data_IF_746008918956
#
_entry.id   IF_746008918956
#
_cell.length_a   1.000
_cell.length_b   1.000
_cell.length_c   1.000
_cell.angle_alpha   90.00
_cell.angle_beta   90.00
_cell.angle_gamma   90.00
#
_symmetry.space_group_name_H-M   'P 1'
#
loop_
_entity.id
_entity.type
_entity.pdbx_description
1 polymer ?
#
# COMPACT_ATOMS: atom_id res chain seq x y z
N UNK A 1 -52.50 19.48 -8.30
CA UNK A 1 -50.78 18.60 -8.55
C UNK A 1 -49.89 19.47 -8.80
N UNK A 2 -49.57 20.73 -8.58
CA UNK A 2 -48.95 21.57 -9.02
C UNK A 2 -48.45 22.71 -7.52
N UNK A 3 -48.46 22.31 -6.58
CA UNK A 3 -47.57 23.07 -5.42
C UNK A 3 -46.90 22.72 -4.67
N UNK A 4 -47.51 21.58 -4.09
CA UNK A 4 -46.26 20.67 -3.10
C UNK A 4 -45.25 20.03 -3.88
N UNK A 5 -45.43 19.45 -4.88
CA UNK A 5 -43.93 18.62 -5.60
C UNK A 5 -43.00 19.72 -5.86
N UNK A 6 -43.60 21.04 -5.95
CA UNK A 6 -42.74 22.50 -6.39
C UNK A 6 -41.80 22.54 -4.72
N UNK A 7 -42.86 22.65 -3.59
CA UNK A 7 -41.83 22.83 -2.56
C UNK A 7 -41.03 21.76 -2.46
N UNK A 8 -41.07 20.44 -2.54
CA UNK A 8 -40.58 19.10 -2.00
C UNK A 8 -39.30 19.52 -3.17
N UNK A 9 -39.29 19.72 -3.93
CA UNK A 9 -38.05 20.07 -4.85
C UNK A 9 -37.11 21.18 -4.77
N UNK A 10 -37.89 21.91 -4.29
CA UNK A 10 -37.01 23.24 -3.84
C UNK A 10 -36.66 22.75 -2.36
N UNK A 11 -37.12 22.01 -1.82
CA UNK A 11 -36.40 21.37 0.01
C UNK A 11 -35.23 20.65 -0.19
N UNK A 12 -35.27 19.70 -1.14
CA UNK A 12 -34.00 18.85 -1.38
C UNK A 12 -33.06 19.33 -2.22
N UNK A 13 -33.21 20.18 -3.32
CA UNK A 13 -32.38 21.16 -3.65
C UNK A 13 -31.30 22.15 -2.81
N UNK A 14 -32.05 22.56 -1.47
CA UNK A 14 -31.06 23.13 -0.54
C UNK A 14 -30.68 22.50 0.39
N UNK A 15 -30.57 21.27 0.62
CA UNK A 15 -29.75 20.76 1.12
C UNK A 15 -28.52 20.15 0.85
N UNK A 16 -27.83 19.45 2.22
CA UNK A 16 -26.25 18.84 1.34
C UNK A 16 -26.62 17.32 1.19
N UNK A 17 -25.97 17.29 0.52
CA UNK A 17 -25.91 16.06 -0.66
C UNK A 17 -25.41 14.78 0.44
N UNK A 18 -24.95 14.94 1.37
CA UNK A 18 -24.01 14.13 2.22
C UNK A 18 -25.08 13.50 3.44
N UNK A 19 -25.28 14.41 4.42
CA UNK A 19 -26.41 14.52 5.36
C UNK A 19 -27.65 14.59 5.26
N UNK A 20 -28.15 15.23 4.55
CA UNK A 20 -29.49 15.51 4.20
C UNK A 20 -30.31 16.09 4.71
N UNK A 21 -29.66 17.30 5.78
CA UNK A 21 -30.10 17.76 7.06
C UNK A 21 -29.80 19.20 7.32
N UNK A 22 -28.52 19.92 6.69
CA UNK A 22 -27.86 20.55 7.03
C UNK A 22 -28.68 21.36 5.35
N UNK A 23 -29.12 22.92 5.68
CA UNK A 23 -29.12 23.74 4.45
C UNK A 23 -27.55 23.57 3.42
N UNK A 24 -27.56 23.62 2.37
CA UNK A 24 -26.19 23.89 1.36
C UNK A 24 -25.19 24.81 1.94
N UNK A 25 -23.88 25.12 2.14
CA UNK A 25 -23.11 26.05 2.35
C UNK A 25 -22.57 26.83 1.20
N UNK A 26 -22.33 25.55 -0.21
CA UNK A 26 -21.72 25.93 -1.31
C UNK A 26 -22.46 24.39 -2.17
N UNK A 27 -21.69 24.88 -3.37
CA UNK A 27 -22.41 23.94 -4.77
C UNK A 27 -20.68 23.66 -5.04
N UNK A 28 -20.39 22.04 -5.56
CA UNK A 28 -18.97 22.60 -6.49
C UNK A 28 -19.19 22.88 -8.06
N UNK A 29 -18.18 23.38 -8.79
CA UNK A 29 -17.98 24.15 -9.60
C UNK A 29 -18.83 23.22 -10.73
N UNK A 30 -18.42 22.02 -10.93
CA UNK A 30 -17.74 21.16 -12.11
C UNK A 30 -19.24 20.58 -12.20
N UNK A 31 -19.91 19.83 -10.98
CA UNK A 31 -20.44 18.59 -10.90
C UNK A 31 -21.62 19.29 -10.35
N UNK A 32 -21.63 20.37 -9.40
CA UNK A 32 -22.77 20.82 -8.93
C UNK A 32 -23.69 19.98 -7.78
N UNK A 33 -22.67 19.34 -7.28
CA UNK A 33 -23.26 18.43 -6.08
C UNK A 33 -23.03 20.00 -4.83
N UNK A 34 -23.78 19.69 -3.56
CA UNK A 34 -24.38 20.68 -2.97
C UNK A 34 -24.00 20.00 -1.30
N UNK A 35 -22.81 20.64 -0.73
CA UNK A 35 -22.46 20.49 0.85
C UNK A 35 -22.54 21.30 1.74
N UNK A 36 -22.88 21.42 3.26
CA UNK A 36 -23.00 21.79 4.36
C UNK A 36 -21.20 21.80 4.83
N UNK A 37 -20.66 22.82 5.28
CA UNK A 37 -19.22 22.70 5.14
C UNK A 37 -18.69 21.48 6.33
N UNK A 38 -19.32 21.18 7.40
CA UNK A 38 -18.98 20.33 8.42
C UNK A 38 -19.28 18.72 7.89
N UNK A 39 -20.07 18.77 6.93
CA UNK A 39 -19.86 17.05 6.10
C UNK A 39 -18.68 17.15 5.29
N UNK A 40 -18.62 17.96 4.25
CA UNK A 40 -17.48 17.93 3.41
C UNK A 40 -16.11 17.88 4.36
N UNK A 41 -15.69 18.85 5.32
CA UNK A 41 -14.27 19.02 5.83
C UNK A 41 -14.34 17.65 6.33
N UNK A 42 -15.21 17.15 7.29
CA UNK A 42 -15.20 15.39 7.84
C UNK A 42 -14.34 14.66 6.84
N UNK A 43 -15.12 15.08 5.52
CA UNK A 43 -15.30 13.77 4.34
C UNK A 43 -13.36 14.08 4.01
N UNK A 44 -13.43 15.39 3.75
CA UNK A 44 -11.82 15.22 2.92
C UNK A 44 -11.36 15.52 4.19
N UNK A 45 -10.91 15.24 5.62
CA UNK A 45 -10.48 14.70 6.50
C UNK A 45 -10.15 12.90 6.49
N UNK A 46 -11.09 12.68 6.77
CA UNK A 46 -10.97 10.99 6.46
C UNK A 46 -10.20 10.12 5.37
N UNK A 47 -10.33 11.29 3.98
CA UNK A 47 -9.44 10.91 2.86
C UNK A 47 -8.41 11.10 3.34
N UNK A 48 -7.61 12.09 3.95
CA UNK A 48 -6.36 12.38 4.26
C UNK A 48 -5.93 12.03 5.16
N UNK A 49 -6.08 11.14 6.35
CA UNK A 49 -5.70 10.64 7.45
C UNK A 49 -5.82 9.18 6.97
N UNK A 50 -6.30 8.77 6.02
CA UNK A 50 -6.14 7.55 5.55
C UNK A 50 -5.22 7.84 4.16
N UNK A 51 -4.38 8.40 4.08
CA UNK A 51 -3.44 8.46 3.10
C UNK A 51 -1.99 8.27 3.50
N UNK A 52 -1.99 7.20 4.21
CA UNK A 52 -0.74 6.99 5.04
C UNK A 52 0.40 6.56 4.12
N UNK A 53 -0.01 5.83 2.78
CA UNK A 53 0.73 4.86 2.15
C UNK A 53 1.48 5.81 0.92
N UNK A 54 2.09 5.24 -0.48
CA UNK A 54 2.72 5.72 -1.48
C UNK A 54 1.80 5.97 -2.38
N UNK A 55 0.54 5.62 -2.52
CA UNK A 55 -0.09 5.85 -3.79
C UNK A 55 -1.08 7.68 -3.33
N UNK A 56 -0.22 8.65 -4.63
CA UNK A 56 -0.58 9.95 -4.42
C UNK A 56 -2.52 9.55 -3.94
N UNK A 57 -3.08 10.41 -3.22
CA UNK A 57 -4.65 10.80 -2.93
C UNK A 57 -4.92 11.66 -3.84
N UNK A 58 -5.99 11.05 -4.85
CA UNK A 58 -7.50 11.91 -5.48
C UNK A 58 -8.12 12.14 -4.96
N UNK A 59 -8.40 13.28 -4.62
CA UNK A 59 -9.87 14.04 -3.95
C UNK A 59 -11.09 13.90 -4.96
N UNK A 60 -11.83 13.19 -4.79
CA UNK A 60 -12.77 13.04 -5.39
C UNK A 60 -14.45 13.55 -4.71
N UNK A 61 -15.52 13.77 -5.39
CA UNK A 61 -16.89 14.33 -4.73
C UNK A 61 -17.08 12.74 -4.18
N UNK A 62 -18.16 13.33 -3.01
CA UNK A 62 -18.67 11.98 -2.47
C UNK A 62 -19.58 11.19 -3.16
N UNK A 63 -20.35 12.77 -3.92
CA UNK A 63 -21.87 12.06 -4.68
C UNK A 63 -21.51 11.28 -6.30
N UNK A 64 -20.94 12.02 -6.58
CA UNK A 64 -20.81 11.78 -8.30
C UNK A 64 -18.86 11.31 -8.65
N UNK A 65 -18.24 11.29 -7.74
CA UNK A 65 -17.21 10.77 -7.88
C UNK A 65 -15.94 11.41 -8.67
N UNK A 66 -16.32 12.71 -9.55
CA UNK A 66 -15.54 13.21 -10.58
C UNK A 66 -14.58 13.97 -9.40
N UNK A 67 -13.38 13.85 -10.38
CA UNK A 67 -11.71 14.70 -9.47
C UNK A 67 -12.65 15.97 -8.73
N UNK A 68 -12.23 16.16 -7.70
CA UNK A 68 -11.84 17.59 -7.30
C UNK A 68 -10.12 18.14 -7.09
N UNK A 69 -10.07 18.96 -7.89
CA UNK A 69 -8.90 19.78 -8.10
C UNK A 69 -8.21 19.98 -6.43
N UNK A 70 -6.62 20.13 -6.31
CA UNK A 70 -6.52 20.88 -4.93
C UNK A 70 -6.92 22.06 -4.98
N UNK A 71 -7.35 23.07 -6.26
CA UNK A 71 -7.35 24.79 -5.75
C UNK A 71 -8.89 24.87 -5.55
N UNK A 72 -9.66 23.37 -5.62
CA UNK A 72 -11.14 24.15 -5.57
C UNK A 72 -11.26 23.62 -3.96
N UNK A 73 -11.08 22.02 -3.55
CA UNK A 73 -11.32 22.10 -2.82
C UNK A 73 -11.15 22.66 -1.30
N UNK A 74 -10.02 22.74 -1.28
CA UNK A 74 -9.13 23.42 -0.35
C UNK A 74 -9.52 24.79 0.02
N UNK A 75 -10.57 25.35 -0.88
CA UNK A 75 -11.82 26.42 -0.10
C UNK A 75 -12.57 26.45 0.54
N UNK A 76 -13.00 25.11 0.61
CA UNK A 76 -14.14 24.93 1.15
C UNK A 76 -13.64 23.96 2.84
N UNK A 77 -12.65 24.14 3.01
CA UNK A 77 -11.54 22.85 4.17
C UNK A 77 -11.00 24.19 4.77
N UNK A 78 -11.66 24.26 6.08
CA UNK A 78 -10.88 25.81 7.14
C UNK A 78 -9.87 25.08 8.13
N UNK A 79 -9.33 23.85 8.09
CA UNK A 79 -8.18 23.79 8.79
C UNK A 79 -7.16 23.06 7.84
N UNK A 80 -6.11 23.85 8.18
CA UNK A 80 -4.80 24.50 7.53
C UNK A 80 -4.17 23.05 7.79
N UNK A 81 -4.16 22.11 8.60
CA UNK A 81 -3.46 20.86 8.96
C UNK A 81 -3.93 19.97 8.16
N UNK A 82 -5.27 19.70 8.03
CA UNK A 82 -5.41 18.98 6.98
C UNK A 82 -4.82 19.27 5.21
N UNK A 83 -4.71 20.44 5.01
CA UNK A 83 -4.48 20.93 3.40
C UNK A 83 -2.85 19.98 3.88
N UNK A 84 -2.11 20.92 4.50
CA UNK A 84 -1.04 20.90 4.86
C UNK A 84 -0.40 19.14 4.81
N UNK A 85 -1.33 18.35 5.71
CA UNK A 85 -1.09 16.49 5.77
C UNK A 85 -1.16 16.27 4.52
N UNK A 86 -2.09 16.66 3.29
CA UNK A 86 -2.63 15.91 2.01
C UNK A 86 -1.41 16.25 1.17
N UNK A 87 -0.48 17.51 0.97
CA UNK A 87 0.42 18.01 0.43
C UNK A 87 1.59 17.68 0.93
N UNK A 88 1.71 17.11 1.85
CA UNK A 88 2.74 16.23 2.47
C UNK A 88 2.69 14.68 1.87
N UNK A 89 1.15 13.89 1.65
CA UNK A 89 1.43 12.90 1.73
C UNK A 89 1.26 12.70 0.10
N UNK A 90 1.19 13.61 -0.72
CA UNK A 90 1.49 13.86 -2.46
C UNK A 90 2.42 14.55 -2.79
N UNK A 91 3.27 14.78 -1.51
CA UNK A 91 4.90 15.14 -2.19
C UNK A 91 5.34 14.05 -3.56
N UNK A 92 6.16 13.82 -4.51
CA UNK A 92 7.28 13.14 -5.16
C UNK A 92 7.61 12.60 -4.01
N UNK A 93 8.29 11.50 -4.33
CA UNK A 93 9.34 10.76 -3.57
C UNK A 93 9.16 10.61 -2.65
N UNK A 94 8.17 10.46 -1.88
CA UNK A 94 7.61 10.45 -0.65
C UNK A 94 7.58 8.90 0.05
N UNK A 95 9.02 8.97 1.05
CA UNK A 95 9.35 7.75 1.63
C UNK A 95 8.22 7.08 2.79
N UNK A 96 8.19 6.09 2.73
CA UNK A 96 7.40 5.34 4.01
C UNK A 96 8.73 5.20 5.33
N UNK A 97 7.72 5.16 6.56
CA UNK A 97 8.97 4.75 7.41
C UNK A 97 8.44 3.62 8.36
N UNK A 98 9.00 2.88 8.73
CA UNK A 98 8.30 2.11 9.70
C UNK A 98 9.08 2.28 11.08
N UNK A 99 8.36 1.93 12.28
CA UNK A 99 9.25 1.82 13.89
C UNK A 99 10.03 0.70 13.41
N UNK A 100 11.21 0.52 14.09
CA UNK A 100 11.77 -0.46 14.08
C UNK A 100 11.26 -1.18 15.46
N UNK A 101 11.15 -2.95 14.82
CA UNK A 101 10.63 -3.56 15.88
C UNK A 101 11.32 -3.84 17.59
N UNK A 102 12.83 -3.12 17.10
CA UNK A 102 13.63 -2.84 18.32
C UNK A 102 13.96 -1.78 19.43
N UNK A 103 13.42 -0.65 18.58
CA UNK A 103 14.07 0.45 19.22
C UNK A 103 13.37 1.76 18.90
N UNK A 104 12.49 1.42 18.33
CA UNK A 104 11.31 2.29 17.86
C UNK A 104 11.55 3.17 16.97
N UNK A 105 12.88 3.25 16.18
CA UNK A 105 13.33 4.65 15.64
C UNK A 105 12.98 4.35 14.28
N UNK A 106 12.54 5.56 13.06
CA UNK A 106 12.06 4.91 12.04
C UNK A 106 13.43 4.59 11.51
N UNK A 107 12.69 3.45 10.72
CA UNK A 107 13.54 2.71 9.52
C UNK A 107 13.33 3.41 7.91
N UNK A 108 13.65 3.56 7.56
CA UNK A 108 13.53 4.39 5.87
C UNK A 108 13.60 3.22 5.01
N UNK A 109 12.37 2.72 4.61
CA UNK A 109 11.78 1.61 3.62
C UNK A 109 12.54 2.08 1.92
N UNK A 110 12.58 3.23 1.75
CA UNK A 110 12.70 4.07 0.80
C UNK A 110 13.77 4.99 0.65
N UNK A 111 14.65 5.39 -0.12
CA UNK A 111 15.71 6.48 -0.41
C UNK A 111 15.48 7.24 -1.33
N UNK A 112 15.25 8.76 -0.91
CA UNK A 112 14.94 9.63 -2.63
C UNK A 112 16.01 9.58 -3.39
N UNK A 113 16.03 9.61 -4.72
CA UNK A 113 16.47 9.97 -5.69
C UNK A 113 17.34 10.58 -5.27
N UNK A 114 18.71 10.26 -5.94
CA UNK A 114 20.13 10.97 -6.04
C UNK A 114 19.94 11.67 -7.35
N UNK A 115 20.09 13.22 -7.86
CA UNK A 115 20.00 14.31 -8.81
C UNK A 115 21.03 14.32 -8.92
N UNK A 116 22.00 14.41 -8.09
CA UNK A 116 23.30 14.82 -8.78
C UNK A 116 24.06 13.75 -9.91
N UNK A 117 25.04 14.10 -10.53
CA UNK A 117 25.42 13.36 -11.89
C UNK A 117 26.19 12.00 -10.96
N UNK A 118 27.33 12.59 -10.80
CA UNK A 118 28.50 12.51 -9.72
C UNK A 118 27.94 11.71 -8.50
N UNK A 119 27.13 11.88 -7.60
CA UNK A 119 26.37 10.64 -7.14
C UNK A 119 26.32 9.49 -7.72
N UNK A 120 25.66 9.73 -8.62
CA UNK A 120 24.95 8.57 -9.15
C UNK A 120 25.73 7.79 -9.62
N UNK A 121 26.63 8.27 -10.62
CA UNK A 121 27.85 8.10 -10.90
C UNK A 121 28.75 6.35 -9.75
N UNK A 122 28.76 7.25 -8.41
CA UNK A 122 29.24 6.72 -7.17
C UNK A 122 28.56 5.94 -6.53
N UNK A 123 27.30 5.66 -6.80
CA UNK A 123 26.13 5.04 -6.70
C UNK A 123 26.30 3.84 -7.31
N UNK A 124 25.89 3.78 -8.61
CA UNK A 124 26.30 2.92 -9.12
C UNK A 124 27.34 2.11 -9.28
N UNK A 125 28.69 2.69 -9.27
CA UNK A 125 29.91 1.89 -8.72
C UNK A 125 30.32 1.10 -7.56
N UNK A 126 28.78 1.05 -6.62
CA UNK A 126 29.17 0.82 -5.37
C UNK A 126 27.75 -0.15 -5.75
N UNK A 127 26.88 -0.08 -6.44
CA UNK A 127 25.72 -1.45 -6.71
C UNK A 127 26.58 -1.98 -7.29
N UNK A 128 27.49 -2.34 -8.57
CA UNK A 128 28.20 -3.12 -9.21
C UNK A 128 28.85 -3.55 -7.99
N UNK A 129 29.97 -3.38 -7.13
CA UNK A 129 30.90 -3.98 -6.36
C UNK A 129 30.13 -5.06 -5.35
N UNK A 130 28.57 -4.39 -5.12
CA UNK A 130 27.68 -5.27 -4.48
C UNK A 130 27.44 -6.22 -5.20
N UNK A 131 26.73 -6.30 -6.47
CA UNK A 131 26.21 -7.34 -7.08
C UNK A 131 27.54 -8.30 -7.49
N UNK A 132 29.14 -8.09 -8.14
CA UNK A 132 29.68 -8.66 -7.92
C UNK A 132 30.15 -9.49 -6.79
N UNK A 133 29.90 -9.44 -5.60
CA UNK A 133 29.99 -9.91 -4.08
C UNK A 133 28.58 -10.40 -4.55
N UNK A 134 27.80 -10.59 -4.77
CA UNK A 134 26.87 -11.14 -4.76
C UNK A 134 26.89 -12.86 -5.51
N UNK A 135 27.36 -12.32 -6.99
CA UNK A 135 27.62 -13.26 -7.71
C UNK A 135 28.50 -14.15 -7.29
N UNK A 136 29.90 -13.88 -6.52
CA UNK A 136 30.67 -14.71 -5.93
C UNK A 136 30.33 -15.17 -4.58
N UNK A 137 29.25 -15.46 -4.01
CA UNK A 137 28.95 -15.53 -3.01
C UNK A 137 29.88 -15.42 -2.10
N UNK A 138 30.25 -13.96 -2.10
CA UNK A 138 30.98 -13.04 -0.89
C UNK A 138 30.36 -12.54 -0.54
N UNK A 139 31.06 -12.07 0.88
CA UNK A 139 30.58 -11.26 1.94
C UNK A 139 30.48 -9.60 1.60
N UNK A 140 30.47 -8.71 2.59
CA UNK A 140 30.25 -7.32 2.60
C UNK A 140 31.93 -7.11 3.36
N UNK A 141 32.64 -7.66 3.58
CA UNK A 141 34.16 -7.55 3.88
C UNK A 141 34.97 -7.41 2.28
N UNK A 142 34.46 -8.33 1.77
CA UNK A 142 34.64 -8.73 0.43
C UNK A 142 34.76 -7.62 -0.80
N UNK A 143 34.27 -6.69 -0.71
CA UNK A 143 33.17 -6.03 -1.67
C UNK A 143 34.23 -4.90 -2.43
N UNK A 144 35.44 -4.94 -1.89
CA UNK A 144 36.67 -3.73 -2.67
C UNK A 144 38.14 -4.96 -2.14
N UNK A 145 38.05 -6.12 -2.70
CA UNK A 145 38.88 -6.91 -2.88
C UNK A 145 39.71 -6.63 -3.77
N UNK A 146 41.15 -6.63 -3.78
CA UNK A 146 42.28 -6.20 -4.71
C UNK A 146 43.30 -7.60 -4.40
N UNK A 147 42.69 -8.02 -5.44
CA UNK A 147 41.98 -8.56 -6.95
C UNK A 147 40.57 -8.56 -6.72
N UNK A 148 39.54 -7.77 -7.83
CA UNK A 148 38.19 -8.74 -7.60
C UNK A 148 38.23 -10.05 -7.66
N UNK A 149 36.96 -10.35 -6.89
CA UNK A 149 36.78 -11.97 -6.64
C UNK A 149 36.50 -12.33 -8.13
N UNK A 150 37.06 -14.22 -8.60
CA UNK A 150 36.56 -14.41 -9.52
C UNK A 150 35.15 -14.84 -9.58
N UNK A 151 34.76 -14.34 -11.34
CA UNK A 151 33.41 -15.24 -11.02
C UNK A 151 33.44 -16.38 -12.23
N UNK A 152 32.65 -16.98 -12.12
CA UNK A 152 31.94 -18.18 -12.86
C UNK A 152 31.80 -17.42 -14.07
N UNK A 153 31.77 -17.60 -15.75
CA UNK A 153 31.28 -18.03 -16.76
C UNK A 153 29.45 -17.08 -17.22
N UNK A 154 28.67 -17.60 -16.24
CA UNK A 154 27.32 -17.04 -16.26
C UNK A 154 27.39 -16.39 -15.81
N UNK A 155 28.37 -16.22 -14.03
CA UNK A 155 28.12 -14.72 -13.15
C UNK A 155 28.56 -13.57 -14.32
N UNK A 156 29.59 -13.57 -15.05
CA UNK A 156 30.37 -13.01 -15.59
C UNK A 156 29.35 -12.42 -16.73
N UNK A 157 28.49 -12.96 -17.36
CA UNK A 157 27.80 -12.63 -18.81
C UNK A 157 26.34 -11.77 -17.57
N UNK A 158 25.73 -11.89 -16.59
CA UNK A 158 25.28 -11.59 -15.68
C UNK A 158 25.49 -10.09 -15.06
N UNK A 159 27.19 -9.78 -14.51
CA UNK A 159 27.55 -8.49 -14.30
C UNK A 159 27.62 -7.91 -15.16
N UNK A 160 28.33 -8.21 -16.51
CA UNK A 160 28.30 -7.12 -17.78
C UNK A 160 27.02 -6.88 -18.49
N UNK A 161 26.06 -8.02 -18.75
CA UNK A 161 24.80 -7.34 -18.79
C UNK A 161 24.39 -6.19 -18.31
N UNK A 162 24.49 -6.04 -17.20
CA UNK A 162 23.92 -5.51 -15.48
C UNK A 162 24.72 -4.47 -15.78
N UNK A 163 26.30 -4.01 -16.02
CA UNK A 163 26.98 -3.01 -16.24
C UNK A 163 26.26 -2.27 -17.54
N UNK A 164 26.15 -2.40 -18.50
CA UNK A 164 25.73 -2.26 -19.51
C UNK A 164 24.58 -1.25 -19.65
N UNK A 165 23.50 -2.18 -19.11
CA UNK A 165 22.37 -1.15 -18.92
C UNK A 165 22.14 -0.47 -17.92
N UNK A 166 23.02 -0.66 -16.70
CA UNK A 166 22.94 0.66 -15.65
C UNK A 166 23.81 1.69 -16.50
N UNK A 167 24.92 1.78 -17.27
CA UNK A 167 25.61 2.77 -17.88
C UNK A 167 24.50 3.29 -18.51
N UNK A 168 24.04 2.35 -19.74
CA UNK A 168 22.96 3.20 -20.26
C UNK A 168 22.05 4.21 -19.22
N UNK A 169 21.59 3.88 -18.46
CA UNK A 169 20.67 5.05 -17.53
C UNK A 169 21.37 5.80 -16.81
N UNK A 170 22.73 5.73 -16.76
CA UNK A 170 23.52 7.11 -16.16
C UNK A 170 23.49 7.75 -17.41
N UNK A 171 23.75 7.40 -18.67
CA UNK A 171 24.10 8.29 -19.86
C UNK A 171 22.41 8.66 -20.36
N UNK A 172 21.66 8.63 -19.78
CA UNK A 172 20.32 9.03 -19.93
C UNK A 172 19.46 8.44 -21.12
N UNK A 173 20.11 7.04 -21.59
CA UNK A 173 19.22 6.19 -22.49
C UNK A 173 17.58 5.30 -22.43
N UNK A 174 17.65 4.87 -23.22
CA UNK A 174 16.17 4.36 -22.88
C UNK A 174 15.96 3.02 -22.07
N UNK A 175 16.60 2.37 -21.86
CA UNK A 175 16.87 1.28 -20.44
C UNK A 175 15.73 1.93 -19.13
N UNK A 176 14.72 0.97 -18.95
CA UNK A 176 13.94 1.27 -17.85
C UNK A 176 14.59 0.56 -16.63
N UNK A 177 14.49 1.61 -15.42
CA UNK A 177 15.43 0.84 -14.23
C UNK A 177 13.97 -0.15 -13.49
N UNK A 178 13.20 -0.16 -14.17
CA UNK A 178 11.74 -1.13 -13.74
C UNK A 178 12.33 -2.51 -14.07
N UNK A 179 12.57 -2.28 -15.75
CA UNK A 179 13.30 -3.81 -16.55
C UNK A 179 14.48 -4.40 -15.61
N UNK A 180 15.52 -3.46 -15.76
CA UNK A 180 16.78 -3.82 -15.04
C UNK A 180 16.28 -4.32 -13.91
N UNK A 181 15.63 -3.97 -12.60
CA UNK A 181 15.64 -4.06 -11.51
C UNK A 181 14.86 -5.29 -11.60
N UNK A 182 13.66 -5.87 -12.55
CA UNK A 182 13.14 -7.48 -12.65
C UNK A 182 13.74 -8.14 -12.86
N UNK A 183 15.12 -7.82 -14.02
CA UNK A 183 16.02 -8.76 -14.83
C UNK A 183 16.71 -9.50 -13.56
N UNK A 184 17.42 -8.59 -12.66
CA UNK A 184 18.21 -8.71 -11.54
C UNK A 184 17.01 -9.94 -10.23
N UNK A 185 15.75 -9.26 -10.55
CA UNK A 185 15.20 -10.52 -9.28
C UNK A 185 15.46 -11.68 -10.27
N UNK A 186 15.34 -11.50 -10.86
CA UNK A 186 14.91 -12.86 -11.76
C UNK A 186 16.55 -13.90 -12.05
N UNK A 187 17.19 -13.03 -11.99
CA UNK A 187 18.96 -13.69 -11.97
C UNK A 187 19.02 -14.15 -10.63
N UNK A 188 18.66 -13.30 -9.92
CA UNK A 188 19.68 -13.41 -8.37
C UNK A 188 18.64 -14.91 -8.12
N UNK A 189 18.89 -16.06 -7.26
CA UNK A 189 18.19 -17.15 -6.63
C UNK A 189 17.59 -16.74 -5.45
N UNK A 190 17.15 -15.21 -4.99
CA UNK A 190 16.48 -14.73 -4.13
C UNK A 190 14.76 -14.80 -4.24
N UNK A 191 14.77 -14.14 -5.18
CA UNK A 191 13.31 -14.08 -5.65
C UNK A 191 12.71 -15.92 -5.53
N UNK A 192 11.99 -15.75 -4.80
CA UNK A 192 10.50 -16.97 -4.43
C UNK A 192 9.87 -17.24 -5.90
N UNK A 193 10.17 -18.04 -6.40
CA UNK A 193 9.38 -18.27 -7.81
C UNK A 193 7.79 -18.99 -6.66
N UNK A 194 7.04 -18.12 -6.58
CA UNK A 194 5.36 -18.35 -6.45
C UNK A 194 4.77 -19.36 -7.70
N UNK A 195 5.04 -20.60 -7.48
CA UNK A 195 4.40 -21.56 -8.53
C UNK A 195 2.64 -21.82 -7.28
N UNK A 196 1.81 -21.51 -7.52
CA UNK A 196 0.56 -21.55 -7.02
C UNK A 196 0.16 -23.03 -7.89
N UNK A 197 0.48 -23.88 -6.55
CA UNK A 197 0.37 -25.73 -6.56
C UNK A 197 -1.50 -25.46 -6.93
N UNK A 198 -2.14 -25.79 -7.64
CA UNK A 198 -3.45 -25.27 -7.61
C UNK A 198 -4.02 -27.03 -6.66
N UNK A 199 -3.11 -27.14 -6.20
CA UNK A 199 -3.88 -28.56 -5.54
C UNK A 199 -3.22 -29.07 -4.09
N UNK A 200 -1.81 -28.28 -4.05
CA UNK A 200 -1.47 -28.80 -2.86
C UNK A 200 -1.79 -27.89 -1.11
N UNK A 201 -2.01 -27.99 -0.02
CA UNK A 201 -2.49 -27.90 1.06
C UNK A 201 -1.40 -26.79 1.41
N UNK A 202 -2.38 -25.81 2.42
CA UNK A 202 -1.90 -24.40 2.23
C UNK A 202 -0.19 -24.42 3.72
N UNK A 203 -0.08 -25.45 4.04
CA UNK A 203 1.18 -25.31 5.17
C UNK A 203 2.24 -25.84 4.89
N UNK A 204 2.83 -26.04 3.50
CA UNK A 204 4.18 -26.70 2.98
C UNK A 204 4.74 -25.38 2.03
N UNK A 205 5.99 -24.93 2.71
CA UNK A 205 7.29 -24.37 1.77
C UNK A 205 6.97 -23.01 0.87
N UNK A 206 6.72 -22.41 2.01
CA UNK A 206 7.63 -20.91 1.58
C UNK A 206 8.95 -20.48 2.23
N UNK A 207 9.90 -21.34 2.13
CA UNK A 207 11.26 -21.11 2.49
C UNK A 207 11.86 -20.16 1.06
N UNK A 208 12.27 -19.51 1.81
CA UNK A 208 13.46 -18.48 0.81
C UNK A 208 14.69 -19.27 1.30
N UNK A 209 15.27 -19.38 0.08
CA UNK A 209 16.53 -20.44 -0.79
C UNK A 209 18.11 -19.71 -0.02
N UNK A 210 17.80 -18.51 -0.13
CA UNK A 210 19.19 -18.02 0.51
C UNK A 210 19.19 -17.11 1.89
N UNK A 211 20.79 -17.46 2.06
CA UNK A 211 21.25 -17.23 3.63
C UNK A 211 20.47 -15.73 3.53
N UNK A 212 20.60 -15.53 4.79
CA UNK A 212 20.15 -14.24 5.63
C UNK A 212 20.59 -13.43 5.14
N UNK A 213 22.64 -12.82 5.49
CA UNK A 213 23.37 -12.11 4.63
C UNK A 213 23.10 -11.86 3.39
N UNK A 214 23.20 -12.67 2.70
CA UNK A 214 22.88 -12.55 1.30
C UNK A 214 21.86 -11.82 0.74
N UNK A 215 20.87 -12.23 1.89
CA UNK A 215 19.44 -11.95 1.01
C UNK A 215 19.38 -10.26 1.40
N UNK A 216 19.78 -9.80 2.99
CA UNK A 216 19.76 -8.56 3.32
C UNK A 216 21.13 -7.60 2.61
N UNK A 217 22.18 -8.12 2.38
CA UNK A 217 22.87 -7.83 0.90
C UNK A 217 22.41 -7.44 -0.37
N UNK A 218 21.40 -7.81 -0.34
CA UNK A 218 20.92 -7.91 -2.19
C UNK A 218 19.63 -6.75 -1.97
N UNK A 219 19.05 -6.98 -0.54
CA UNK A 219 17.81 -5.96 -0.13
C UNK A 219 18.58 -4.94 -0.37
N UNK A 220 19.86 -3.91 0.50
CA UNK A 220 20.80 -2.71 0.49
C UNK A 220 20.93 -2.83 -1.47
N UNK A 221 21.79 -3.16 -2.37
CA UNK A 221 21.86 -2.82 -3.46
C UNK A 221 19.99 -2.55 -3.97
N UNK A 222 19.44 -3.15 -4.30
CA UNK A 222 17.87 -3.32 -4.88
C UNK A 222 17.67 -2.05 -4.35
N UNK A 223 17.57 -1.37 -2.84
CA UNK A 223 16.94 -0.57 -2.42
C UNK A 223 17.78 1.28 -3.11
N UNK A 224 19.82 0.63 -3.05
CA UNK A 224 20.38 1.37 -3.47
C UNK A 224 20.05 2.05 -5.56
N UNK A 225 20.05 0.98 -6.19
CA UNK A 225 19.13 1.26 -7.42
C UNK A 225 17.98 1.65 -8.01
N UNK A 226 17.20 2.47 -7.01
CA UNK A 226 16.04 2.32 -6.72
C UNK A 226 16.28 4.12 -6.55
N UNK A 227 17.41 4.35 -5.91
CA UNK A 227 17.72 5.59 -5.92
C UNK A 227 18.01 6.57 -6.97
N UNK A 228 18.52 5.98 -8.59
CA UNK A 228 18.70 6.42 -9.68
C UNK A 228 17.84 6.34 -10.48
N UNK A 229 16.63 6.64 -9.81
CA UNK A 229 15.00 6.79 -10.52
C UNK A 229 14.99 7.95 -10.33
N UNK A 230 14.54 9.02 -11.07
CA UNK A 230 14.42 10.30 -11.38
C UNK A 230 12.68 10.92 -11.30
N UNK A 231 12.03 9.55 -11.98
CA UNK A 231 10.93 9.97 -12.37
C UNK A 231 9.91 9.38 -11.12
N UNK A 232 8.88 10.49 -10.56
CA UNK A 232 8.22 9.77 -9.12
C UNK A 232 7.53 8.60 -9.57
N UNK A 233 6.75 8.43 -10.70
CA UNK A 233 5.81 7.62 -10.65
C UNK A 233 6.65 6.17 -11.25
N UNK A 234 7.82 5.81 -11.96
CA UNK A 234 8.54 4.90 -11.95
C UNK A 234 9.38 4.90 -10.47
N UNK A 235 10.12 5.89 -9.52
CA UNK A 235 10.64 5.64 -8.35
C UNK A 235 9.26 5.07 -7.50
N UNK A 236 8.08 5.31 -7.28
CA UNK A 236 6.86 4.53 -6.95
C UNK A 236 6.92 3.22 -6.89
N UNK A 237 6.71 3.26 -8.18
CA UNK A 237 6.06 1.87 -8.75
C UNK A 237 7.65 0.94 -7.99
N UNK A 238 8.63 0.98 -8.52
CA UNK A 238 10.52 0.00 -7.90
C UNK A 238 9.79 0.10 -6.27
N UNK A 239 9.68 0.83 -5.47
CA UNK A 239 9.17 0.75 -4.15
C UNK A 239 8.42 -0.02 -3.46
N UNK A 240 7.17 -0.17 -4.13
CA UNK A 240 6.38 -1.33 -4.62
C UNK A 240 6.96 -2.79 -4.89
N UNK A 241 7.95 -2.64 -5.55
CA UNK A 241 8.55 -3.88 -6.32
C UNK A 241 9.37 -4.36 -5.56
N UNK A 242 9.94 -3.51 -4.26
CA UNK A 242 10.83 -3.59 -3.21
C UNK A 242 10.04 -4.19 -1.47
N UNK A 243 9.07 -3.93 -1.68
CA UNK A 243 8.25 -4.42 -0.61
C UNK A 243 7.62 -5.79 -1.08
N UNK A 244 7.69 -5.69 -1.97
CA UNK A 244 7.21 -7.50 -2.76
C UNK A 244 7.86 -8.39 -2.69
N UNK A 245 9.33 -7.73 -3.02
CA UNK A 245 10.88 -9.27 -3.22
C UNK A 245 11.50 -8.90 -2.05
N UNK A 246 11.63 -7.77 -1.56
CA UNK A 246 12.70 -7.60 -0.24
C UNK A 246 11.68 -7.12 0.69
N UNK A 247 10.79 -6.98 1.45
CA UNK A 247 10.18 -6.61 2.95
C UNK A 247 10.84 -6.39 3.81
N UNK A 248 12.38 -6.46 4.11
CA UNK A 248 13.47 -5.77 5.31
C UNK A 248 13.77 -5.04 5.35
N UNK A 249 14.27 -4.56 6.14
CA UNK A 249 15.45 -3.14 6.39
C UNK A 249 16.13 -3.64 7.63
N UNK A 250 17.43 -3.05 7.52
CA UNK A 250 18.30 -2.73 8.57
C UNK A 250 18.00 -1.34 9.13
N UNK A 251 17.73 -1.73 10.19
CA UNK A 251 17.61 -0.02 11.67
C UNK A 251 19.18 0.83 11.54
N UNK A 252 19.41 1.44 11.00
CA UNK A 252 20.80 2.52 11.40
C UNK A 252 21.09 2.89 12.69
N UNK A 253 20.11 2.34 13.94
CA UNK A 253 20.66 2.84 14.96
C UNK A 253 20.57 1.70 16.28
N UNK A 254 20.58 0.62 15.44
CA UNK A 254 20.82 -0.97 16.57
C UNK A 254 20.62 -2.39 15.48
N UNK A 255 21.03 -1.97 14.12
CA UNK A 255 21.21 -2.80 12.77
C UNK A 255 20.17 -4.33 13.01
N UNK A 256 19.10 -3.87 13.85
CA UNK A 256 18.38 -5.45 14.04
C UNK A 256 17.34 -4.99 12.47
N UNK A 257 17.40 -6.24 11.65
CA UNK A 257 16.14 -6.37 10.63
C UNK A 257 14.76 -6.18 11.08
N UNK A 258 13.99 -5.10 10.43
CA UNK A 258 12.39 -4.98 10.57
C UNK A 258 12.02 -5.52 8.82
N UNK A 259 10.96 -6.14 9.32
CA UNK A 259 9.69 -6.48 8.59
C UNK A 259 9.37 -5.17 7.80
N UNK A 260 9.87 -4.10 6.65
CA UNK A 260 8.59 -3.56 6.68
C UNK A 260 7.04 -3.39 5.95
N UNK A 261 6.96 -5.05 5.65
CA UNK A 261 5.47 -5.46 5.51
C UNK A 261 4.71 -5.66 6.67
N UNK A 262 4.99 -5.92 7.53
CA UNK A 262 4.35 -6.32 8.81
C UNK A 262 4.76 -4.97 10.22
N UNK A 263 6.12 -4.47 10.40
CA UNK A 263 6.25 -3.75 11.22
C UNK A 263 6.92 -4.40 12.25
N UNK A 264 7.23 -6.28 12.02
CA UNK A 264 7.71 -6.82 12.82
C UNK A 264 8.93 -7.35 12.60
N UNK A 265 10.04 -8.38 13.63
CA UNK A 265 11.07 -8.57 13.59
C UNK A 265 11.26 -9.40 12.01
N UNK A 266 12.05 -9.28 11.44
CA UNK A 266 12.72 -10.34 10.11
C UNK A 266 12.17 -11.46 9.60
N UNK A 267 11.50 -12.33 9.54
CA UNK A 267 11.69 -13.22 9.56
C UNK A 267 11.34 -14.16 8.00
N UNK A 268 12.69 -14.38 7.79
CA UNK A 268 13.61 -14.32 6.60
C UNK A 268 13.03 -15.64 5.45
N UNK A 269 12.31 -16.63 6.36
CA UNK A 269 12.31 -17.53 5.37
C UNK A 269 10.57 -18.01 5.42
N UNK A 270 9.47 -16.77 6.46
CA UNK A 270 8.24 -17.27 6.59
C UNK A 270 7.30 -15.87 5.73
N UNK A 271 6.03 -15.91 5.00
CA UNK A 271 5.25 -15.23 5.52
C UNK A 271 5.05 -14.36 6.79
N UNK A 272 4.80 -12.85 6.65
CA UNK A 272 4.17 -12.00 7.97
C UNK A 272 3.09 -13.42 8.50
N UNK A 273 2.15 -13.76 7.60
CA UNK A 273 1.25 -14.71 8.43
C UNK A 273 1.56 -15.41 9.15
N UNK A 274 2.44 -16.62 8.50
CA UNK A 274 3.29 -17.74 8.80
C UNK A 274 3.94 -17.51 10.76
N UNK A 275 4.51 -16.15 10.24
CA UNK A 275 5.23 -15.59 11.38
C UNK A 275 4.46 -15.33 12.75
N UNK A 276 3.58 -14.79 12.49
CA UNK A 276 2.46 -14.54 13.19
C UNK A 276 1.94 -15.98 14.22
N UNK A 277 1.65 -16.85 13.06
CA UNK A 277 1.50 -18.27 13.44
C UNK A 277 2.35 -18.36 14.37
N UNK A 278 3.90 -18.77 13.75
CA UNK A 278 4.78 -19.46 14.36
C UNK A 278 5.00 -18.54 16.26
N UNK A 279 4.97 -17.31 16.29
CA UNK A 279 4.64 -16.40 17.26
C UNK A 279 4.08 -16.80 18.63
N UNK A 280 2.59 -17.07 17.64
CA UNK A 280 1.11 -17.75 18.58
C UNK A 280 1.35 -18.87 19.05
N UNK A 281 2.53 -20.09 18.70
CA UNK A 281 2.54 -21.45 18.97
C UNK A 281 3.55 -21.30 19.99
N UNK A 282 4.22 -20.54 20.21
CA UNK A 282 5.34 -19.85 21.09
C UNK A 282 4.74 -19.36 22.36
N UNK A 283 4.33 -18.28 22.38
CA UNK A 283 3.55 -17.42 22.88
C UNK A 283 2.70 -17.50 24.29
N UNK A 284 3.41 -17.56 25.35
CA UNK A 284 3.11 -18.52 26.51
C UNK A 284 2.07 -16.80 27.43
N UNK A 285 2.05 -16.11 27.29
CA UNK A 285 1.11 -14.53 27.99
C UNK A 285 -0.40 -14.64 27.70
N UNK A 286 -1.08 -15.08 27.64
CA UNK A 286 -2.88 -14.94 27.09
C UNK A 286 -2.99 -13.65 26.70
N UNK A 287 -2.77 -12.61 26.90
CA UNK A 287 -2.78 -11.44 26.36
C UNK A 287 -2.49 -11.16 25.04
N UNK A 288 -1.31 -11.41 25.19
CA UNK A 288 -0.19 -11.56 23.92
C UNK A 288 -0.93 -12.48 22.52
N UNK A 289 -1.38 -13.82 22.88
CA UNK A 289 -1.91 -14.72 22.41
C UNK A 289 -3.22 -14.58 21.67
N UNK A 290 -3.96 -13.58 22.25
CA UNK A 290 -4.96 -13.22 22.29
C UNK A 290 -4.69 -12.21 20.93
N UNK A 291 -3.89 -11.26 21.47
CA UNK A 291 -3.65 -10.27 19.91
C UNK A 291 -2.87 -10.77 19.16
N UNK A 292 -1.91 -11.58 18.87
CA UNK A 292 -2.04 -12.48 17.60
C UNK A 292 -2.93 -13.25 17.18
N UNK A 293 -3.86 -14.20 17.73
CA UNK A 293 -4.93 -14.93 17.36
C UNK A 293 -5.65 -13.89 16.55
N UNK A 294 -6.24 -12.47 17.19
CA UNK A 294 -6.98 -11.45 16.69
C UNK A 294 -6.11 -10.80 14.96
N UNK A 295 -5.24 -10.62 15.08
CA UNK A 295 -4.23 -10.06 13.92
C UNK A 295 -4.36 -11.32 12.96
N UNK A 296 -3.76 -12.71 13.38
CA UNK A 296 -3.99 -13.92 12.01
C UNK A 296 -5.52 -13.84 11.56
N UNK A 297 -6.18 -12.97 12.84
CA UNK A 297 -8.10 -13.61 11.35
C UNK A 297 -8.11 -12.46 10.72
N UNK A 298 -7.57 -11.50 11.32
CA UNK A 298 -7.90 -9.58 10.58
C UNK A 298 -6.87 -9.20 9.91
N UNK A 299 -5.72 -9.92 9.76
CA UNK A 299 -4.92 -9.24 8.61
C UNK A 299 -4.69 -10.21 7.79
N UNK A 300 -4.53 -8.92 6.00
CA UNK A 300 -4.29 -9.95 4.87
C UNK A 300 -3.39 -9.31 4.21
N UNK A 301 -2.38 -9.68 3.62
CA UNK A 301 -1.61 -9.08 2.86
C UNK A 301 -2.19 -8.46 1.32
N UNK A 302 -1.35 -7.47 0.91
CA UNK A 302 -1.97 -6.92 -0.31
C UNK A 302 -1.28 -7.82 -1.51
N UNK A 303 -2.10 -8.11 -2.30
CA UNK A 303 -1.59 -9.35 -2.99
C UNK A 303 -0.36 -8.59 -4.08
N UNK A 304 -1.08 -7.45 -4.26
CA UNK A 304 0.14 -6.41 -5.44
C UNK A 304 1.85 -6.25 -4.62
N UNK A 305 1.39 -5.56 -3.57
CA UNK A 305 2.78 -4.93 -2.47
C UNK A 305 3.29 -5.53 -1.56
N UNK A 306 2.62 -6.50 -1.28
CA UNK A 306 2.94 -7.71 0.22
C UNK A 306 2.95 -6.98 1.35
N UNK A 307 1.74 -5.52 1.15
CA UNK A 307 2.04 -4.92 2.83
C UNK A 307 0.85 -5.42 3.73
N UNK A 308 0.97 -5.10 4.90
CA UNK A 308 -0.22 -6.01 5.64
C UNK A 308 -0.84 -5.44 5.89
N UNK A 309 -2.23 -5.69 6.20
CA UNK A 309 -3.66 -4.59 6.50
C UNK A 309 -4.39 -5.22 7.22
N UNK A 310 -4.73 -4.57 8.65
CA UNK A 310 -5.36 -5.10 9.77
C UNK A 310 -6.75 -4.52 9.27
N UNK A 311 -7.51 -5.26 9.39
CA UNK A 311 -9.61 -4.78 9.55
C UNK A 311 -10.02 -5.50 9.97
N UNK A 312 -11.20 -5.60 10.97
CA UNK A 312 -12.64 -6.39 11.61
C UNK A 312 -13.33 -6.25 10.61
N UNK A 313 -13.77 -4.78 10.34
CA UNK A 313 -14.87 -4.75 9.43
C UNK A 313 -15.42 -3.95 8.11
N UNK A 314 -15.93 -4.37 7.25
CA UNK A 314 -15.89 -3.75 5.48
C UNK A 314 -16.07 -4.44 5.27
N UNK A 315 -16.51 -3.38 3.35
CA UNK A 315 -17.06 -4.47 2.45
C UNK A 315 -16.00 -5.29 1.83
N UNK A 316 -16.12 -5.96 1.02
CA UNK A 316 -15.23 -6.80 0.17
C UNK A 316 -14.05 -5.90 -0.80
N UNK A 317 -14.72 -4.94 -1.21
CA UNK A 317 -13.68 -4.39 -1.44
C UNK A 317 -12.29 -3.67 -0.65
N UNK A 318 -11.20 -3.51 -1.12
CA UNK A 318 -9.94 -2.78 -0.54
C UNK A 318 -9.03 -1.88 -1.31
N UNK A 319 -8.98 -0.96 -0.95
CA UNK A 319 -8.31 0.16 -1.92
C UNK A 319 -7.03 0.57 -1.20
N UNK A 320 -5.76 -0.73 -1.58
CA UNK A 320 -4.50 -0.50 -0.43
C UNK A 320 -4.22 0.98 -0.83
N UNK A 321 -3.78 1.21 0.46
CA UNK A 321 -2.96 2.96 0.69
C UNK A 321 -1.71 2.90 0.02
N UNK A 322 -0.69 1.92 0.17
CA UNK A 322 0.50 1.82 0.13
C UNK A 322 0.86 1.51 -1.69
N UNK A 323 0.02 0.60 -2.56
CA UNK A 323 -0.17 0.59 -3.81
C UNK A 323 -0.83 1.29 -4.87
N UNK A 324 -2.28 1.38 -4.24
CA UNK A 324 -3.45 1.63 -4.67
C UNK A 324 -4.08 0.96 -5.81
N UNK A 325 -3.58 -0.55 -5.21
CA UNK A 325 -4.23 -1.47 -5.82
C UNK A 325 -5.64 -1.63 -5.35
N UNK A 326 -6.48 -1.99 -6.14
CA UNK A 326 -7.76 -2.35 -5.51
C UNK A 326 -8.58 -3.91 -5.57
N UNK A 327 -8.71 -4.63 -4.86
CA UNK A 327 -8.41 -5.97 -4.32
C UNK A 327 -10.03 -6.81 -4.02
N UNK A 328 -10.16 -7.85 -3.80
CA UNK A 328 -11.47 -8.41 -2.99
C UNK A 328 -10.63 -9.13 -1.89
N UNK A 329 -11.14 -8.52 -0.37
CA UNK A 329 -10.88 -9.23 0.81
C UNK A 329 -11.03 -10.51 0.66
N UNK A 330 -12.26 -11.15 0.71
CA UNK A 330 -12.79 -12.21 0.70
C UNK A 330 -11.59 -12.80 0.00
N UNK A 331 -11.37 -13.24 -1.76
CA UNK A 331 -10.72 -13.99 -2.27
C UNK A 331 -9.15 -13.71 -3.13
N UNK A 332 -8.44 -12.20 -2.41
CA UNK A 332 -7.10 -11.74 -2.80
C UNK A 332 -7.63 -11.27 -4.21
N UNK A 333 -8.22 -11.44 -5.00
CA UNK A 333 -8.00 -11.31 -6.68
C UNK A 333 -8.39 -9.54 -6.37
N UNK A 334 -7.63 -9.19 -7.88
CA UNK A 334 -8.63 -7.88 -8.47
C UNK A 334 -9.89 -7.84 -8.37
N UNK A 335 -10.36 -6.54 -7.26
CA UNK A 335 -11.58 -5.99 -7.35
C UNK A 335 -12.08 -5.20 -9.22
N UNK A 336 -13.08 -6.58 -9.68
CA UNK A 336 -13.21 -6.08 -10.66
C UNK A 336 -15.01 -6.37 -10.86
N UNK A 337 -15.18 -5.93 -11.97
CA UNK A 337 -17.30 -6.15 -12.50
C UNK A 337 -18.10 -7.95 -11.77
N UNK A 338 -17.10 -9.11 -11.28
CA UNK A 338 -17.69 -9.80 -10.91
C UNK A 338 -17.58 -9.67 -9.33
N UNK A 339 -17.21 -8.64 -8.93
CA UNK A 339 -17.17 -8.55 -6.95
C UNK A 339 -18.14 -7.42 -6.86
N UNK A 340 -19.33 -7.84 -5.87
CA UNK A 340 -19.74 -6.59 -5.36
C UNK A 340 -19.39 -6.15 -4.13
N UNK A 341 -20.00 -5.31 -3.51
CA UNK A 341 -19.00 -5.08 -1.94
C UNK A 341 -19.31 -6.14 -1.38
N UNK A 342 -20.34 -6.40 -1.01
CA UNK A 342 -21.01 -8.01 -0.15
C UNK A 342 -20.95 -9.07 -0.25
N UNK A 343 -20.71 -9.47 -1.65
CA UNK A 343 -20.83 -10.78 -2.48
C UNK A 343 -19.52 -11.21 -3.54
N UNK A 344 -19.06 -12.12 -3.45
CA UNK A 344 -17.44 -12.63 -3.89
C UNK A 344 -18.12 -14.30 -4.63
N UNK A 345 -18.34 -13.93 -5.98
CA UNK A 345 -18.66 -14.91 -6.55
C UNK A 345 -17.44 -16.12 -7.27
N UNK A 346 -16.05 -15.97 -6.52
CA UNK A 346 -14.93 -17.13 -6.38
C UNK A 346 -14.87 -17.36 -5.16
N UNK A 347 -15.43 -17.24 -4.38
CA UNK A 347 -15.23 -17.86 -2.87
C UNK A 347 -16.17 -19.17 -3.01
N UNK A 348 -14.99 -20.05 -2.71
CA UNK A 348 -15.91 -21.55 -2.81
C UNK A 348 -16.93 -21.83 -2.08
N UNK A 349 -18.33 -22.06 -2.19
CA UNK A 349 -19.32 -21.96 -1.57
C UNK A 349 -18.98 -23.40 -0.48
N UNK A 350 -18.00 -23.26 0.54
CA UNK A 350 -17.92 -24.15 1.48
C UNK A 350 -19.12 -23.59 2.65
N UNK A 351 -20.48 -24.45 3.54
CA UNK A 351 -21.11 -24.04 4.28
C UNK A 351 -20.52 -23.79 5.00
N UNK A 352 -19.59 -23.22 5.80
CA UNK A 352 -19.00 -22.32 6.79
C UNK A 352 -19.46 -21.17 6.86
N UNK A 353 -20.24 -20.86 7.77
CA UNK A 353 -20.77 -19.15 8.36
C UNK A 353 -19.45 -18.96 8.40
N UNK A 354 -18.70 -18.33 7.78
CA UNK A 354 -17.75 -16.94 8.41
C UNK A 354 -18.72 -16.30 9.64
N UNK A 355 -18.73 -16.24 10.40
CA UNK A 355 -19.64 -15.28 11.25
C UNK A 355 -19.14 -13.94 10.76
N UNK A 356 -19.89 -13.20 9.38
CA UNK A 356 -19.74 -11.98 10.40
C UNK A 356 -20.49 -11.68 11.45
N UNK A 357 -19.32 -11.04 12.34
CA UNK A 357 -20.83 -10.42 13.66
C UNK A 357 -21.27 -9.95 13.19
N UNK A 358 -22.89 -9.78 13.12
CA UNK A 358 -23.55 -8.95 12.83
C UNK A 358 -23.69 -7.76 13.81
N UNK A 359 -22.59 -6.71 12.91
CA UNK A 359 -22.12 -5.58 13.63
C UNK A 359 -23.92 -4.84 13.34
N UNK A 360 -24.30 -4.17 14.33
CA UNK A 360 -25.54 -3.02 14.20
C UNK A 360 -26.02 -2.78 12.61
N UNK A 361 -26.92 -3.66 12.11
CA UNK A 361 -26.78 -3.08 10.93
C UNK A 361 -27.55 -1.76 11.21
N UNK A 362 -27.63 -0.88 12.08
CA UNK A 362 -27.86 0.74 12.12
C UNK A 362 -26.82 1.57 11.93
N UNK A 363 -25.30 1.32 11.96
CA UNK A 363 -24.25 2.07 11.61
C UNK A 363 -23.35 1.90 10.43
N UNK A 364 -23.48 2.47 9.44
CA UNK A 364 -22.58 2.54 8.32
C UNK A 364 -21.19 2.26 8.71
N UNK A 365 -20.21 1.98 7.95
CA UNK A 365 -18.95 2.26 7.97
C UNK A 365 -18.50 3.72 7.85
N UNK A 366 -17.26 4.18 7.94
CA UNK A 366 -17.07 5.46 8.16
C UNK A 366 -16.88 5.82 7.00
N UNK A 367 -17.43 6.64 6.58
CA UNK A 367 -17.02 7.00 5.45
C UNK A 367 -18.35 6.32 4.46
N UNK A 368 -19.29 5.46 4.67
CA UNK A 368 -20.21 4.99 3.92
C UNK A 368 -21.56 5.52 4.29
N UNK A 369 -22.16 6.01 3.63
CA UNK A 369 -23.97 7.04 4.19
C UNK A 369 -24.50 5.96 4.32
N UNK A 370 -25.24 6.41 5.18
CA UNK A 370 -26.22 5.01 6.24
C UNK A 370 -27.82 5.57 5.26
N UNK A 371 -28.02 4.78 4.44
CA UNK A 371 -28.84 4.48 3.40
C UNK A 371 -30.20 3.86 4.08
N UNK A 372 -30.54 3.48 4.92
CA UNK A 372 -31.00 3.51 5.73
C UNK A 372 -31.91 4.89 6.81
N UNK A 373 -30.61 5.08 7.41
CA UNK A 373 -31.20 6.58 7.78
C UNK A 373 -31.63 7.73 6.70
N UNK A 374 -30.89 7.50 5.41
CA UNK A 374 -31.15 8.71 4.31
C UNK A 374 -32.60 8.32 4.20
N UNK A 375 -33.30 6.96 3.98
CA UNK A 375 -34.52 6.80 3.26
C UNK A 375 -35.64 7.41 4.87
N UNK A 376 -35.27 6.41 6.25
CA UNK A 376 -36.45 7.34 6.88
C UNK A 376 -36.68 8.37 6.54
N UNK A 377 -35.15 9.75 7.06
CA UNK A 377 -35.34 11.03 6.84
C UNK A 377 -36.11 11.41 5.33
N UNK A 378 -35.90 10.42 4.64
CA UNK A 378 -36.60 11.13 3.28
C UNK A 378 -38.34 10.77 3.46
N UNK A 379 -38.65 9.22 3.73
CA UNK A 379 -39.78 8.92 4.16
C UNK A 379 -40.97 10.15 4.80
N UNK A 380 -39.85 10.12 6.24
CA UNK A 380 -40.44 11.18 7.74
C UNK A 380 -40.59 12.54 6.37
N UNK A 381 -39.77 13.27 5.53
CA UNK A 381 -40.09 14.02 4.89
C UNK A 381 -41.20 14.27 3.84
N UNK A 382 -41.56 13.02 3.22
CA UNK A 382 -42.56 12.57 2.56
C UNK A 382 -43.53 12.52 3.61
N UNK A 383 -44.17 12.18 4.64
CA UNK A 383 -45.49 11.85 5.33
C UNK A 383 -45.22 13.62 6.02
N UNK A 384 -44.40 14.74 5.89
CA UNK A 384 -44.64 15.91 6.44
C UNK A 384 -44.70 16.72 5.34
N UNK A 385 -45.16 16.57 4.12
CA UNK A 385 -45.22 17.36 3.18
C UNK A 385 -46.41 16.56 2.44
N UNK A 386 -47.29 15.29 3.49
CA UNK A 386 -48.41 14.89 2.47
C UNK A 386 -48.52 14.27 1.75
N UNK A 387 -47.49 13.21 1.39
CA UNK A 387 -47.33 11.93 0.28
C UNK A 387 -47.81 10.93 0.96
#
# INVERSE_FOLDING_TARGET
MNNEYRGMESWIYERCSICFDHILDFSLANCRDQFCRPCFTKYISILVDSSWGLQPKRITCPVCSDLLERADWVRFVDDPRTIQKYDMANRPFRVREVPCHSCAKDVCVATPPLFGRVDRESKANEILSTYRTILSDGDENMMNADPPLPLSTTALTLYTRFEADLNNILAGGSVSLIDVYRNICDDLPISRSVKRNPTASPAASQQYHVAPPTFMLATRMMKDLITLETRPDSWRYLNVLQLQKFPFALCTSCDNATCTACGDASHYSLTCHDAIHRRLATETNTENRETLQWKLNFTKTCPRCGICITRDEGCFRVDCAHCGFKWCWSCGHEFDDKHGYYTCQKSPSTGGTVAIQKGDDSKPELGVPNVTLIHSKMSTIAAKFGM
#
